data_IF_694151297470
#
_entry.id   IF_694151297470
#
_cell.length_a   1.000
_cell.length_b   1.000
_cell.length_c   1.000
_cell.angle_alpha   90.00
_cell.angle_beta   90.00
_cell.angle_gamma   90.00
#
_symmetry.space_group_name_H-M   'P 1'
#
loop_
_entity.id
_entity.type
_entity.pdbx_description
1 polymer ?
#
# COMPACT_ATOMS: atom_id res chain seq x y z
N UNK A 1 10.23 23.34 -5.74
CA UNK A 1 9.20 21.90 -5.96
C UNK A 1 8.54 22.10 -4.38
N UNK A 2 8.72 21.98 -3.44
CA UNK A 2 7.76 21.94 -2.40
C UNK A 2 7.18 23.04 -1.55
N UNK A 3 7.34 24.92 -2.44
CA UNK A 3 6.46 25.39 -2.55
C UNK A 3 5.52 25.29 -3.85
N UNK A 4 5.81 24.49 -4.50
CA UNK A 4 4.64 23.92 -5.86
C UNK A 4 3.86 23.32 -5.89
N UNK A 5 3.97 22.12 -4.60
CA UNK A 5 2.70 20.51 -4.50
C UNK A 5 2.11 21.27 -3.58
N UNK A 6 2.25 21.96 -2.55
CA UNK A 6 1.50 22.30 -1.73
C UNK A 6 1.60 20.82 -0.88
N UNK A 7 0.30 20.65 0.20
CA UNK A 7 0.36 19.51 1.11
C UNK A 7 -0.01 18.15 0.44
N UNK A 8 -0.84 18.68 -1.04
CA UNK A 8 -0.39 17.16 -1.75
C UNK A 8 0.39 16.40 -1.81
N UNK A 9 0.19 15.30 -1.63
CA UNK A 9 1.17 14.12 -1.73
C UNK A 9 0.61 12.93 -2.97
N UNK A 10 1.38 13.11 -3.92
CA UNK A 10 0.57 12.03 -5.28
C UNK A 10 0.52 11.06 -4.74
N UNK A 11 1.32 10.09 -4.14
CA UNK A 11 1.39 8.69 -3.09
C UNK A 11 -0.31 8.51 -2.72
N UNK A 12 -0.74 9.75 -1.82
CA UNK A 12 -1.41 9.60 -0.85
C UNK A 12 -1.39 8.06 0.04
N UNK A 13 -0.33 8.23 0.85
CA UNK A 13 -0.09 7.30 1.69
C UNK A 13 -0.47 7.86 3.34
N UNK A 14 -0.45 8.58 3.50
CA UNK A 14 -0.94 9.60 4.73
C UNK A 14 -1.99 10.33 3.65
N UNK A 15 -3.60 9.94 3.90
CA UNK A 15 -4.53 11.18 3.70
C UNK A 15 -4.63 12.31 3.97
N UNK A 16 -5.63 13.46 2.71
CA UNK A 16 -5.78 14.61 3.03
C UNK A 16 -6.75 15.15 4.49
N UNK A 17 -5.77 14.45 5.65
CA UNK A 17 -6.99 14.94 6.70
C UNK A 17 -8.15 15.96 6.44
N UNK A 18 -9.44 15.69 6.76
CA UNK A 18 -10.57 16.40 6.97
C UNK A 18 -10.25 17.55 8.37
N UNK A 19 -11.05 18.84 8.27
CA UNK A 19 -10.62 19.63 9.06
C UNK A 19 -11.75 18.78 9.90
N UNK A 20 -11.54 19.28 11.77
CA UNK A 20 -12.00 19.19 12.48
C UNK A 20 -13.50 19.63 12.15
N UNK A 21 -13.83 20.61 11.71
CA UNK A 21 -15.07 21.42 11.33
C UNK A 21 -15.03 21.37 10.08
N UNK A 22 -15.82 20.03 9.67
CA UNK A 22 -16.84 19.94 8.30
C UNK A 22 -18.10 20.76 8.44
N UNK A 23 -18.13 21.68 7.44
CA UNK A 23 -20.01 22.03 7.67
C UNK A 23 -21.04 20.63 6.96
N UNK A 24 -22.36 20.65 7.09
CA UNK A 24 -22.93 19.62 6.46
C UNK A 24 -22.91 19.14 5.23
N UNK A 25 -22.44 20.76 4.33
CA UNK A 25 -22.10 20.12 2.98
C UNK A 25 -20.55 19.97 2.59
N UNK A 26 -19.93 19.58 3.70
CA UNK A 26 -18.79 18.72 3.62
C UNK A 26 -17.79 19.69 3.40
N UNK A 27 -18.58 20.68 3.28
CA UNK A 27 -17.01 22.03 3.23
C UNK A 27 -16.59 22.57 4.55
N UNK A 28 -14.76 22.90 4.46
CA UNK A 28 -14.15 23.32 5.61
C UNK A 28 -13.80 24.69 5.49
N UNK A 29 -13.68 25.17 6.92
CA UNK A 29 -14.12 26.32 7.21
C UNK A 29 -12.88 27.02 8.12
N UNK A 30 -11.86 25.46 8.80
CA UNK A 30 -11.15 25.22 9.86
C UNK A 30 -9.69 24.51 8.72
N UNK A 31 -9.32 25.26 9.18
CA UNK A 31 -7.13 24.44 8.71
C UNK A 31 -7.60 23.07 9.44
N UNK A 32 -7.39 22.07 8.46
CA UNK A 32 -6.77 21.11 9.35
C UNK A 32 -5.89 20.31 10.31
N UNK A 33 -5.65 19.59 11.26
CA UNK A 33 -4.66 18.97 12.02
C UNK A 33 -3.28 18.95 11.12
N UNK A 34 -3.48 18.20 10.21
CA UNK A 34 -2.11 18.48 9.24
C UNK A 34 -1.78 19.53 8.54
N UNK A 35 -2.89 20.43 8.19
CA UNK A 35 -2.20 21.96 7.77
C UNK A 35 -1.62 22.97 9.44
N UNK A 36 -2.22 22.34 10.21
CA UNK A 36 -1.74 23.34 11.17
C UNK A 36 -0.39 22.32 11.93
N UNK A 37 0.02 21.18 11.49
CA UNK A 37 0.73 20.67 11.87
C UNK A 37 2.38 21.04 10.84
N UNK A 38 1.70 21.05 9.43
CA UNK A 38 2.75 21.99 8.69
C UNK A 38 3.11 23.13 8.36
N UNK A 39 2.06 24.17 9.49
CA UNK A 39 2.36 25.29 9.39
C UNK A 39 3.15 25.01 10.74
N UNK A 40 3.04 24.65 12.03
CA UNK A 40 3.91 24.74 13.21
C UNK A 40 5.64 24.49 12.86
N UNK A 41 5.20 23.09 12.35
CA UNK A 41 6.57 22.28 11.92
C UNK A 41 7.57 22.72 11.22
N UNK A 42 6.62 24.15 10.22
CA UNK A 42 7.40 24.34 8.98
C UNK A 42 7.85 23.39 7.65
N UNK A 43 7.52 22.33 8.02
CA UNK A 43 7.60 20.68 7.60
C UNK A 43 6.81 20.43 6.23
N UNK A 44 7.29 19.99 4.97
CA UNK A 44 6.43 18.99 3.88
C UNK A 44 5.92 17.69 4.08
N UNK A 45 4.97 16.93 3.83
CA UNK A 45 4.76 15.92 3.48
C UNK A 45 5.79 15.12 3.12
N UNK A 46 6.40 15.50 2.62
CA UNK A 46 7.76 14.97 1.69
C UNK A 46 8.84 14.88 2.63
N UNK A 47 9.15 15.45 3.73
CA UNK A 47 9.34 15.54 4.77
C UNK A 47 9.20 14.80 5.68
N UNK A 48 7.98 14.48 6.12
CA UNK A 48 7.20 13.55 6.73
C UNK A 48 7.57 12.04 6.21
N UNK A 49 7.19 11.57 5.17
CA UNK A 49 7.54 10.47 4.53
C UNK A 49 9.04 10.22 4.24
N UNK A 50 9.60 11.12 4.14
CA UNK A 50 11.54 10.84 4.21
C UNK A 50 11.80 10.46 5.98
N UNK A 51 11.20 11.50 6.78
CA UNK A 51 11.87 11.05 7.78
C UNK A 51 11.28 9.80 8.39
N UNK A 52 10.37 9.11 8.53
CA UNK A 52 9.16 8.20 8.49
C UNK A 52 10.46 7.03 7.88
N UNK A 53 10.59 6.98 6.42
CA UNK A 53 11.40 6.09 5.90
C UNK A 53 12.75 5.49 6.45
N UNK A 54 13.59 6.71 6.75
CA UNK A 54 15.21 6.97 7.56
C UNK A 54 15.02 6.25 8.99
N UNK A 55 13.51 6.35 9.79
CA UNK A 55 13.68 6.14 10.84
C UNK A 55 12.54 4.74 11.41
N UNK A 56 12.60 3.74 10.13
CA UNK A 56 11.70 2.87 9.80
C UNK A 56 12.13 1.75 11.28
N UNK A 57 12.73 1.65 11.22
CA UNK A 57 13.78 0.52 12.72
C UNK A 57 13.46 1.33 13.87
N UNK A 58 12.83 2.38 14.32
CA UNK A 58 12.74 3.10 15.50
C UNK A 58 10.86 3.98 15.18
N UNK A 59 10.08 3.22 14.53
CA UNK A 59 8.72 3.75 14.32
C UNK A 59 8.14 4.76 15.72
N UNK A 60 7.96 3.96 16.86
CA UNK A 60 7.49 4.61 17.61
C UNK A 60 8.11 5.71 18.47
N UNK A 61 9.46 5.75 18.31
CA UNK A 61 10.11 7.24 18.69
C UNK A 61 9.53 8.21 18.01
N UNK A 62 9.69 7.58 16.05
CA UNK A 62 9.86 8.15 15.27
C UNK A 62 8.17 9.22 15.05
N UNK A 63 7.43 8.72 15.27
CA UNK A 63 5.86 8.80 15.42
C UNK A 63 5.83 10.23 16.59
N UNK A 64 6.09 10.00 17.74
CA UNK A 64 6.49 10.68 18.83
C UNK A 64 6.99 11.96 18.34
N UNK A 65 8.27 11.83 17.98
CA UNK A 65 9.04 12.61 17.50
C UNK A 65 8.61 14.12 16.25
N UNK A 66 7.80 13.61 15.36
CA UNK A 66 7.27 13.95 14.76
C UNK A 66 5.18 14.51 15.32
N UNK A 67 4.93 14.50 16.43
CA UNK A 67 3.89 14.58 16.77
C UNK A 67 4.28 15.78 17.88
N UNK A 68 5.52 16.12 18.70
CA UNK A 68 6.14 16.94 19.07
C UNK A 68 6.29 18.03 18.12
N UNK A 69 7.10 17.63 17.04
CA UNK A 69 7.54 18.39 16.09
C UNK A 69 6.16 19.51 15.60
N UNK A 70 5.36 18.84 15.78
CA UNK A 70 4.02 19.26 14.97
C UNK A 70 3.34 19.83 16.01
N UNK A 71 4.00 20.18 17.63
CA UNK A 71 2.91 20.57 18.55
C UNK A 71 1.32 20.23 18.73
N UNK A 72 1.87 18.74 18.60
CA UNK A 72 0.49 17.71 18.93
C UNK A 72 -0.63 17.92 18.26
N UNK A 73 -0.07 18.71 17.23
CA UNK A 73 -1.05 18.36 15.82
C UNK A 73 -1.13 17.21 15.21
N UNK A 74 -2.00 16.52 14.95
CA UNK A 74 -2.05 15.19 13.84
C UNK A 74 -1.62 15.10 12.57
N UNK A 75 -0.99 14.69 12.14
CA UNK A 75 -0.47 14.41 10.98
C UNK A 75 -0.42 13.39 10.43
N UNK A 76 -1.53 12.66 11.12
CA UNK A 76 -1.32 11.07 10.52
C UNK A 76 -2.77 11.00 9.86
N UNK A 77 -3.95 11.63 10.27
CA UNK A 77 -5.16 11.79 9.97
C UNK A 77 -5.87 10.56 10.16
N UNK A 78 -5.87 10.49 11.29
CA UNK A 78 -6.18 9.09 12.05
C UNK A 78 -5.79 7.66 11.54
N UNK A 79 -4.80 7.49 10.30
CA UNK A 79 -4.23 6.26 9.96
C UNK A 79 -4.79 5.14 10.28
N UNK A 80 -4.55 4.57 10.91
CA UNK A 80 -4.83 2.90 11.68
C UNK A 80 -6.00 3.20 12.62
N UNK A 81 -6.20 4.42 13.09
CA UNK A 81 -6.95 4.75 14.51
C UNK A 81 -8.29 4.94 14.11
N UNK A 82 -8.79 5.69 12.97
CA UNK A 82 -9.58 5.93 12.06
C UNK A 82 -10.47 5.04 12.04
N UNK A 83 -10.11 3.33 12.21
CA UNK A 83 -10.77 2.25 11.15
C UNK A 83 -11.50 1.68 12.81
N UNK A 84 -10.53 1.87 13.55
CA UNK A 84 -11.72 1.40 15.04
C UNK A 84 -12.61 2.27 15.64
N UNK A 85 -12.54 3.32 15.48
CA UNK A 85 -13.04 4.30 15.87
C UNK A 85 -14.37 4.42 15.15
N UNK A 86 -14.03 4.51 13.88
CA UNK A 86 -15.23 4.00 13.10
C UNK A 86 -16.12 3.03 13.43
N UNK A 87 -15.76 1.99 13.30
CA UNK A 87 -16.06 0.64 14.06
C UNK A 87 -16.48 0.38 15.60
N UNK A 88 -16.01 1.17 16.67
CA UNK A 88 -16.24 1.49 17.73
C UNK A 88 -17.67 2.50 18.00
N UNK A 89 -18.56 3.05 16.58
CA UNK A 89 -19.53 3.29 16.94
C UNK A 89 -21.29 2.51 16.67
N UNK A 90 -21.96 3.13 17.88
CA UNK A 90 -23.43 1.61 17.84
C UNK A 90 -23.84 2.18 16.39
N UNK A 91 -24.26 3.03 16.08
CA UNK A 91 -24.98 3.21 14.46
C UNK A 91 -24.32 2.75 13.44
N UNK A 92 -23.17 2.44 13.22
CA UNK A 92 -22.37 1.42 12.69
C UNK A 92 -22.42 -0.03 12.56
N UNK A 93 -22.73 -0.55 13.96
CA UNK A 93 -22.31 -1.70 14.49
C UNK A 93 -23.56 -2.42 14.47
N UNK A 94 -24.80 -1.23 14.70
CA UNK A 94 -25.86 -1.68 14.18
C UNK A 94 -26.32 -2.14 13.15
N UNK A 95 -26.17 -1.38 11.92
CA UNK A 95 -26.28 -1.50 10.08
C UNK A 95 -25.25 -2.28 9.60
N UNK A 96 -24.10 -2.92 10.52
CA UNK A 96 -23.33 -4.01 10.14
C UNK A 96 -23.51 -5.40 10.65
N UNK A 97 -24.72 -5.22 11.18
CA UNK A 97 -24.71 -6.37 12.39
C UNK A 97 -23.73 -7.27 13.06
N UNK A 98 -22.98 -6.23 13.64
CA UNK A 98 -21.79 -6.31 14.35
C UNK A 98 -22.31 -6.47 16.01
N UNK A 99 -21.72 -6.67 16.63
CA UNK A 99 -21.83 -7.20 18.14
C UNK A 99 -21.83 -5.91 19.02
N UNK A 100 -22.54 -5.88 20.18
CA UNK A 100 -22.53 -4.26 20.73
C UNK A 100 -21.04 -4.25 21.61
N UNK A 101 -20.31 -5.09 22.04
CA UNK A 101 -19.00 -5.01 22.36
C UNK A 101 -18.06 -5.98 21.19
N UNK A 102 -16.88 -5.15 21.26
CA UNK A 102 -15.73 -5.85 20.25
C UNK A 102 -15.31 -7.22 21.06
N UNK A 103 -15.65 -8.21 19.69
CA UNK A 103 -14.57 -9.20 20.20
C UNK A 103 -13.14 -9.10 20.45
N UNK A 104 -12.01 -9.56 21.12
CA UNK A 104 -11.35 -9.16 20.46
C UNK A 104 -10.46 -10.69 20.15
N UNK A 105 -9.97 -10.36 18.32
CA UNK A 105 -9.66 -11.51 17.72
C UNK A 105 -7.91 -11.72 18.60
N UNK A 106 -8.40 -12.53 19.80
CA UNK A 106 -6.58 -13.49 20.02
C UNK A 106 -6.40 -14.57 19.27
N UNK A 107 -5.20 -14.74 18.54
CA UNK A 107 -4.95 -15.71 17.27
C UNK A 107 -3.65 -15.88 17.86
N UNK A 108 -3.41 -17.19 18.21
CA UNK A 108 -2.17 -17.78 18.48
C UNK A 108 -1.53 -18.70 17.32
N UNK A 109 -0.83 -18.15 16.74
CA UNK A 109 -0.55 -18.61 15.52
C UNK A 109 1.05 -19.48 15.43
N UNK A 110 0.81 -20.80 15.29
CA UNK A 110 1.95 -21.45 15.62
C UNK A 110 2.24 -21.49 13.71
N UNK A 111 3.62 -21.64 13.24
CA UNK A 111 4.03 -21.77 11.81
C UNK A 111 3.56 -23.20 11.34
N UNK A 112 2.72 -23.08 10.26
CA UNK A 112 2.13 -24.47 10.38
C UNK A 112 2.73 -24.90 8.71
N UNK A 113 3.85 -24.70 8.16
CA UNK A 113 4.39 -25.76 7.20
C UNK A 113 5.56 -25.26 6.45
N UNK A 114 6.09 -25.45 5.61
CA UNK A 114 7.02 -24.94 4.73
C UNK A 114 6.65 -23.64 4.35
N UNK A 115 7.25 -22.74 3.43
CA UNK A 115 6.72 -21.62 3.13
C UNK A 115 6.20 -21.70 2.23
N UNK A 116 4.87 -20.58 1.36
CA UNK A 116 4.19 -21.23 0.41
C UNK A 116 4.72 -21.00 -0.72
N UNK A 117 5.57 -20.93 -1.07
CA UNK A 117 6.90 -20.52 -2.17
C UNK A 117 7.09 -22.15 -2.84
N UNK A 118 6.64 -22.75 -1.82
CA UNK A 118 6.62 -24.54 -1.95
C UNK A 118 5.34 -24.92 -2.85
N UNK A 119 4.27 -24.32 -2.61
CA UNK A 119 3.42 -24.96 -3.23
C UNK A 119 3.28 -24.26 -4.97
N UNK A 120 3.53 -23.08 -4.94
CA UNK A 120 3.58 -22.43 -6.40
C UNK A 120 3.69 -23.26 -7.70
N UNK A 121 5.04 -24.47 -7.64
CA UNK A 121 4.92 -25.49 -8.77
C UNK A 121 3.84 -25.95 -8.70
N UNK A 122 2.75 -26.32 -7.50
CA UNK A 122 1.80 -27.48 -8.22
C UNK A 122 0.53 -26.77 -8.37
N UNK A 123 0.44 -25.25 -8.12
CA UNK A 123 -0.52 -24.44 -8.53
C UNK A 123 -0.36 -23.70 -9.88
N UNK A 124 0.80 -23.73 -10.18
CA UNK A 124 0.77 -23.31 -11.54
C UNK A 124 0.72 -24.55 -13.04
N UNK A 125 1.06 -25.65 -12.46
CA UNK A 125 0.53 -26.82 -12.89
C UNK A 125 -1.47 -27.18 -13.24
N UNK A 126 -1.98 -26.53 -12.14
CA UNK A 126 -3.14 -26.53 -12.18
C UNK A 126 -4.02 -25.55 -13.08
N UNK A 127 -2.95 -25.09 -14.00
CA UNK A 127 -3.90 -23.76 -14.93
C UNK A 127 -4.61 -22.74 -13.91
N UNK A 128 -3.93 -22.51 -12.83
CA UNK A 128 -4.29 -21.31 -12.11
C UNK A 128 -3.43 -19.82 -12.68
N UNK A 129 -4.33 -19.23 -13.19
CA UNK A 129 -3.25 -18.00 -13.34
C UNK A 129 -2.68 -16.90 -12.18
N UNK A 130 -1.79 -16.79 -12.01
CA UNK A 130 -0.47 -16.01 -11.06
C UNK A 130 -0.26 -14.43 -10.87
N UNK A 131 -0.67 -14.12 -10.07
CA UNK A 131 0.32 -12.83 -10.12
C UNK A 131 0.78 -11.99 -8.70
N UNK A 132 2.08 -11.48 -9.04
CA UNK A 132 2.97 -11.78 -7.28
C UNK A 132 2.73 -10.00 -7.39
N UNK A 133 2.74 -9.62 -6.80
CA UNK A 133 2.56 -8.09 -6.59
C UNK A 133 3.44 -7.22 -5.10
N UNK A 134 3.82 -6.42 -5.26
CA UNK A 134 4.59 -5.95 -4.37
C UNK A 134 4.79 -3.99 -4.19
N UNK A 135 4.64 -3.44 -3.12
CA UNK A 135 5.49 -2.28 -3.46
C UNK A 135 6.89 -2.01 -3.39
N UNK A 136 7.50 -1.61 -4.13
CA UNK A 136 9.18 -1.12 -4.27
C UNK A 136 9.34 0.08 -2.92
N UNK A 137 8.56 0.44 -2.25
CA UNK A 137 9.16 0.74 -0.98
C UNK A 137 8.90 0.41 0.40
N UNK A 138 8.05 -0.76 0.01
CA UNK A 138 7.61 -1.98 1.23
C UNK A 138 9.09 -2.05 1.83
N UNK A 139 9.22 -2.04 3.33
CA UNK A 139 10.79 -2.63 3.81
C UNK A 139 10.07 -3.62 4.39
N UNK A 140 9.26 -4.20 4.88
CA UNK A 140 8.72 -5.68 5.41
C UNK A 140 8.89 -6.86 4.89
N UNK A 141 8.28 -6.65 3.63
CA UNK A 141 8.20 -7.37 2.67
C UNK A 141 8.58 -6.99 1.14
N UNK A 142 10.20 -6.70 1.43
CA UNK A 142 10.69 -6.18 0.02
C UNK A 142 10.24 -7.09 -1.22
N UNK A 143 10.27 -6.10 -2.18
CA UNK A 143 10.28 -6.50 -3.70
C UNK A 143 11.21 -8.08 -4.16
N UNK A 144 12.58 -7.70 -3.80
CA UNK A 144 13.47 -8.15 -4.37
C UNK A 144 13.91 -9.66 -3.38
N UNK A 145 12.68 -10.19 -2.56
CA UNK A 145 12.42 -11.49 -1.89
C UNK A 145 11.42 -12.31 -3.30
N UNK A 146 10.67 -11.36 -3.45
CA UNK A 146 9.45 -11.92 -4.55
C UNK A 146 10.72 -12.36 -5.87
N UNK A 147 10.93 -11.04 -6.72
CA UNK A 147 12.35 -11.57 -7.57
C UNK A 147 13.03 -12.90 -7.58
N UNK A 148 14.10 -12.84 -6.66
CA UNK A 148 14.93 -13.90 -6.31
C UNK A 148 13.90 -14.84 -6.18
N UNK A 149 12.77 -15.15 -5.83
CA UNK A 149 12.04 -16.25 -5.74
C UNK A 149 11.10 -16.49 -7.68
N UNK A 150 10.62 -15.33 -8.15
CA UNK A 150 10.23 -15.86 -9.27
C UNK A 150 11.61 -16.33 -10.34
N UNK A 151 12.44 -15.54 -10.24
CA UNK A 151 13.91 -15.74 -11.02
C UNK A 151 14.22 -17.36 -10.34
N UNK A 152 14.05 -17.88 -9.26
CA UNK A 152 14.79 -19.42 -8.85
C UNK A 152 13.85 -20.34 -9.70
N UNK A 153 12.32 -19.79 -9.74
CA UNK A 153 11.54 -20.89 -10.36
C UNK A 153 11.65 -20.83 -11.69
N UNK A 154 12.20 -19.65 -12.79
CA UNK A 154 12.84 -20.30 -13.66
C UNK A 154 14.02 -20.75 -14.15
N UNK A 155 14.78 -20.62 -13.68
CA UNK A 155 16.13 -21.38 -13.35
C UNK A 155 16.10 -23.04 -13.14
N UNK A 156 14.94 -23.71 -12.43
CA UNK A 156 14.33 -24.20 -11.75
C UNK A 156 13.61 -25.07 -13.00
N UNK A 157 12.99 -24.61 -14.24
CA UNK A 157 12.18 -24.96 -15.44
C UNK A 157 11.10 -24.87 -14.98
N UNK A 158 10.21 -24.48 -13.79
CA UNK A 158 8.97 -24.22 -13.77
C UNK A 158 8.05 -23.55 -14.68
N UNK A 159 9.05 -22.19 -15.05
CA UNK A 159 8.53 -21.57 -15.87
C UNK A 159 9.46 -20.69 -16.66
N UNK A 160 9.12 -20.17 -17.65
CA UNK A 160 9.71 -19.56 -18.79
C UNK A 160 9.48 -18.00 -18.67
N UNK A 161 10.66 -17.17 -18.96
CA UNK A 161 10.34 -15.61 -18.99
C UNK A 161 9.87 -15.76 -20.48
N UNK A 162 8.85 -14.83 -20.32
CA UNK A 162 7.99 -14.05 -21.83
C UNK A 162 8.04 -13.19 -22.24
N UNK A 163 8.17 -12.23 -21.63
CA UNK A 163 8.36 -11.40 -21.54
C UNK A 163 9.33 -10.49 -19.90
N UNK A 164 10.46 -9.55 -20.76
CA UNK A 164 11.25 -9.64 -19.98
C UNK A 164 11.68 -7.73 -18.94
N UNK A 165 12.02 -7.90 -17.61
CA UNK A 165 11.48 -6.48 -17.17
C UNK A 165 11.55 -5.33 -18.20
N UNK A 166 10.30 -4.77 -17.51
CA UNK A 166 10.15 -3.46 -18.61
C UNK A 166 9.37 -2.60 -17.71
N UNK A 167 9.28 -1.45 -17.92
CA UNK A 167 8.49 -0.51 -17.37
C UNK A 167 7.07 0.00 -17.76
N UNK A 168 5.68 0.18 -16.57
CA UNK A 168 4.39 -0.42 -17.82
C UNK A 168 3.68 1.35 -16.96
N UNK A 169 2.85 1.26 -17.67
CA UNK A 169 1.93 2.21 -17.62
C UNK A 169 0.27 2.68 -17.69
N UNK A 170 -0.45 2.96 -16.38
CA UNK A 170 -1.95 2.77 -16.95
C UNK A 170 -2.30 3.56 -18.02
N UNK A 171 -2.04 4.65 -18.41
CA UNK A 171 -1.97 5.44 -19.79
C UNK A 171 -0.82 5.62 -20.14
N UNK A 172 -0.43 5.61 -21.48
CA UNK A 172 0.72 5.74 -22.81
C UNK A 172 0.70 6.99 -22.28
N UNK A 173 0.15 7.91 -22.08
CA UNK A 173 0.52 9.45 -21.92
C UNK A 173 0.22 9.72 -21.25
N UNK A 174 0.70 9.18 -19.64
CA UNK A 174 0.92 9.28 -18.57
C UNK A 174 2.39 9.63 -18.29
N UNK A 175 3.19 10.42 -18.04
CA UNK A 175 4.65 11.31 -17.91
C UNK A 175 5.52 10.03 -16.79
N UNK A 176 4.07 9.59 -15.78
CA UNK A 176 5.38 8.95 -14.57
C UNK A 176 5.04 7.09 -14.51
N UNK A 177 5.83 6.12 -14.64
CA UNK A 177 5.90 4.91 -14.42
C UNK A 177 5.28 4.20 -13.93
N UNK A 178 3.72 3.56 -13.93
CA UNK A 178 3.20 3.11 -12.59
C UNK A 178 3.68 1.66 -11.83
N UNK A 179 4.72 1.17 -12.58
CA UNK A 179 5.41 0.46 -12.12
C UNK A 179 6.44 -0.60 -13.11
N UNK A 180 6.85 -1.58 -12.78
CA UNK A 180 7.49 -2.29 -13.84
C UNK A 180 7.11 -3.88 -13.74
N UNK A 181 7.66 -4.54 -14.63
CA UNK A 181 6.57 -5.93 -14.94
C UNK A 181 8.07 -6.59 -16.00
N UNK A 182 7.33 -7.94 -14.94
CA UNK A 182 7.62 -9.10 -15.85
C UNK A 182 7.17 -10.67 -16.19
N UNK A 183 6.44 -10.23 -17.33
CA UNK A 183 5.73 -12.14 -17.73
C UNK A 183 6.27 -13.50 -17.89
N UNK A 184 6.10 -14.10 -17.19
CA UNK A 184 6.81 -15.75 -17.32
C UNK A 184 5.45 -16.65 -17.82
N UNK A 185 5.69 -17.31 -18.91
CA UNK A 185 5.21 -19.01 -18.86
C UNK A 185 5.61 -19.93 -18.39
N UNK A 186 4.63 -20.43 -17.49
CA UNK A 186 4.51 -21.87 -17.00
C UNK A 186 4.54 -22.65 -18.56
N UNK A 187 5.43 -23.59 -18.18
CA UNK A 187 5.26 -24.72 -19.72
C UNK A 187 3.60 -25.33 -19.30
N UNK A 188 2.93 -25.01 -20.26
CA UNK A 188 1.37 -24.92 -19.96
C UNK A 188 0.25 -23.66 -19.32
N UNK A 189 1.22 -22.30 -19.09
CA UNK A 189 0.48 -20.92 -19.58
C UNK A 189 1.00 -20.02 -17.74
N UNK A 190 0.76 -18.56 -18.27
CA UNK A 190 1.80 -17.79 -17.32
C UNK A 190 1.44 -16.80 -15.98
N UNK A 191 2.34 -16.30 -15.78
CA UNK A 191 2.38 -15.53 -14.46
C UNK A 191 3.08 -14.22 -14.41
N UNK A 192 2.40 -13.42 -13.92
CA UNK A 192 3.04 -11.80 -13.90
C UNK A 192 3.48 -11.51 -12.30
N UNK A 193 4.21 -10.31 -12.35
CA UNK A 193 5.02 -9.62 -11.19
C UNK A 193 5.39 -8.41 -11.56
N UNK A 194 4.49 -7.45 -10.37
CA UNK A 194 4.17 -6.19 -10.63
C UNK A 194 4.51 -5.40 -9.44
N UNK A 195 5.00 -3.66 -9.15
CA UNK A 195 4.68 -3.02 -8.05
C UNK A 195 4.32 -2.47 -7.54
N UNK A 196 3.75 -2.04 -6.50
CA UNK A 196 3.34 -0.73 -6.31
C UNK A 196 2.23 -0.12 -4.58
N UNK A 197 2.70 0.98 -3.68
CA UNK A 197 1.52 1.30 -3.17
C UNK A 197 0.75 2.96 -4.15
N UNK A 198 0.15 2.16 -4.59
CA UNK A 198 -0.46 3.69 -5.39
C UNK A 198 -2.29 3.08 -5.94
N UNK A 199 -3.56 3.52 -5.47
CA UNK A 199 -4.55 3.15 -5.15
C UNK A 199 -5.01 3.17 -6.86
N UNK A 200 -4.92 4.39 -7.94
CA UNK A 200 -4.86 4.26 -9.64
C UNK A 200 -4.04 3.31 -9.85
N UNK A 201 -2.82 2.71 -9.93
CA UNK A 201 -2.14 1.84 -10.04
C UNK A 201 -2.56 0.38 -9.72
N UNK A 202 -2.92 0.34 -8.34
CA UNK A 202 -3.50 -1.39 -7.90
C UNK A 202 -4.82 -1.75 -8.12
N UNK A 203 -6.27 -0.47 -8.93
CA UNK A 203 -7.10 -0.62 -9.22
C UNK A 203 -6.40 -1.35 -10.79
N UNK A 204 -5.61 -0.42 -11.63
CA UNK A 204 -5.38 -1.06 -12.98
C UNK A 204 -4.90 -2.14 -13.10
N UNK A 205 -4.03 -2.79 -12.23
CA UNK A 205 -3.20 -3.92 -12.01
C UNK A 205 -4.14 -4.87 -11.77
N UNK A 206 -5.22 -4.98 -11.33
CA UNK A 206 -6.33 -5.50 -11.37
C UNK A 206 -7.51 -5.61 -11.76
N UNK A 207 -7.95 -4.51 -12.57
CA UNK A 207 -8.29 -4.81 -13.86
C UNK A 207 -8.04 -5.26 -15.10
N UNK A 208 -6.35 -5.18 -15.10
CA UNK A 208 -5.71 -5.63 -16.22
C UNK A 208 -5.74 -7.47 -16.11
N UNK A 209 -5.61 -7.68 -14.72
CA UNK A 209 -5.44 -8.73 -14.18
C UNK A 209 -6.47 -9.95 -14.26
N UNK A 210 -7.94 -9.21 -14.11
CA UNK A 210 -9.36 -9.69 -14.55
C UNK A 210 -9.43 -9.89 -16.07
N UNK A 211 -9.07 -8.78 -16.43
CA UNK A 211 -9.28 -8.62 -18.36
C UNK A 211 -8.14 -9.86 -18.86
N UNK A 212 -7.21 -10.38 -18.21
CA UNK A 212 -6.13 -11.38 -18.97
C UNK A 212 -5.18 -10.83 -19.97
N UNK A 213 -5.34 -8.99 -19.66
CA UNK A 213 -4.26 -8.05 -20.39
C UNK A 213 -2.79 -8.30 -19.50
N UNK A 214 -1.47 -8.17 -20.58
CA UNK A 214 -0.35 -7.78 -20.08
C UNK A 214 -0.24 -6.39 -19.64
N UNK A 215 0.79 -6.22 -18.87
CA UNK A 215 1.12 -5.03 -18.00
C UNK A 215 1.80 -3.83 -18.76
#
# INVERSE_FOLDING_TARGET
>A
MDKQVGPYNIYNVYDNCPSDDLDDDGSSTATSQKEMWHRISGKSSRFINKYLHMNAHKFGSARQELDDMGGGYDWTCGQFDAIPDWFARADVREVLHMPAESMTSSFNYDLSGPASVTLYPSLLQSALRVLIYNGDADACVPYIGNEIWTTGMEERGYVEEVDAWHTWFIDEADATASGASTSYKVLGDGMDEIPGFNPRAGFAVFEKFVAEDIF
#
